data_IF_275554001862
#
_entry.id   IF_275554001862
#
_cell.length_a   1.000
_cell.length_b   1.000
_cell.length_c   1.000
_cell.angle_alpha   90.00
_cell.angle_beta   90.00
_cell.angle_gamma   90.00
#
_symmetry.space_group_name_H-M   'P 1'
#
loop_
_entity.id
_entity.type
_entity.pdbx_description
1 polymer ?
#
# COMPACT_ATOMS: atom_id res chain seq x y z
N UNK A 1 10.49 -8.60 1.68
CA UNK A 1 8.93 -8.86 0.98
C UNK A 1 8.69 -6.53 0.53
N UNK A 2 8.59 -6.09 1.58
CA UNK A 2 8.80 -4.24 0.96
C UNK A 2 9.04 -3.86 -0.43
N UNK A 3 10.78 -4.37 -0.46
CA UNK A 3 11.45 -3.78 -1.92
C UNK A 3 10.45 -4.50 -2.85
N UNK A 4 10.44 -5.50 -2.92
CA UNK A 4 9.30 -6.57 -4.15
C UNK A 4 8.13 -6.42 -4.26
N UNK A 5 7.58 -5.37 -3.02
CA UNK A 5 5.93 -4.94 -3.61
C UNK A 5 6.23 -3.60 -4.05
N UNK A 6 7.22 -2.58 -3.75
CA UNK A 6 7.98 -2.17 -4.52
C UNK A 6 8.27 -1.76 -5.72
N UNK A 7 9.30 -2.79 -6.15
CA UNK A 7 9.21 -3.06 -7.69
C UNK A 7 8.16 -3.17 -8.08
N UNK A 8 7.28 -4.10 -7.80
CA UNK A 8 5.55 -4.63 -8.62
C UNK A 8 4.80 -3.08 -8.54
N UNK A 9 4.82 -2.06 -7.96
CA UNK A 9 4.30 -0.83 -7.95
C UNK A 9 5.16 0.49 -8.90
N UNK A 10 6.13 -0.16 -8.91
CA UNK A 10 7.12 0.60 -10.38
C UNK A 10 6.78 -0.35 -11.25
N UNK A 11 6.48 -0.99 -11.64
CA UNK A 11 6.64 -2.38 -12.97
C UNK A 11 5.19 -2.16 -13.49
N UNK A 12 3.80 -1.89 -12.69
CA UNK A 12 2.70 -1.11 -12.70
C UNK A 12 2.33 0.15 -13.41
N UNK A 13 3.66 0.61 -13.10
CA UNK A 13 3.00 2.14 -13.14
C UNK A 13 1.76 2.63 -12.79
N UNK A 14 1.04 2.23 -12.02
CA UNK A 14 0.17 3.04 -11.92
C UNK A 14 -0.58 2.61 -10.38
N UNK A 15 -0.39 3.61 -9.63
CA UNK A 15 -1.26 3.78 -7.77
C UNK A 15 -2.70 3.44 -8.02
N UNK A 16 -3.19 3.28 -7.33
CA UNK A 16 -4.49 3.27 -7.13
C UNK A 16 -4.73 4.24 -5.99
N UNK A 17 -3.87 4.98 -5.21
CA UNK A 17 -4.15 5.39 -3.56
C UNK A 17 -3.07 7.06 -4.30
N UNK A 18 -3.62 8.08 -3.66
CA UNK A 18 -3.00 9.66 -4.04
C UNK A 18 -1.31 9.00 -3.51
N UNK A 19 -1.09 8.49 -2.40
CA UNK A 19 0.38 8.23 -2.09
C UNK A 19 0.92 7.45 -2.67
N UNK A 20 0.71 6.57 -3.33
CA UNK A 20 1.35 5.49 -4.46
C UNK A 20 1.54 6.20 -5.59
N UNK A 21 0.51 7.34 -6.22
CA UNK A 21 0.13 8.35 -6.93
C UNK A 21 1.99 9.02 -6.61
N UNK A 22 1.77 9.69 -5.69
CA UNK A 22 2.68 10.66 -5.47
C UNK A 22 4.36 9.84 -5.63
N UNK A 23 4.61 9.00 -4.89
CA UNK A 23 5.46 8.24 -4.62
C UNK A 23 5.87 7.34 -6.30
N UNK A 24 5.52 6.85 -7.36
CA UNK A 24 5.35 6.61 -8.44
C UNK A 24 5.80 8.04 -9.79
N UNK A 25 5.09 9.55 -9.13
CA UNK A 25 5.68 10.39 -9.88
C UNK A 25 7.23 10.60 -9.47
N UNK A 26 7.62 10.53 -8.32
CA UNK A 26 8.87 10.62 -7.61
C UNK A 26 9.93 9.64 -8.37
N UNK A 27 9.84 8.22 -8.14
CA UNK A 27 10.62 6.78 -8.42
C UNK A 27 10.80 6.82 -10.17
N UNK A 28 9.22 6.29 -10.53
CA UNK A 28 9.00 5.98 -11.92
C UNK A 28 9.85 6.28 -12.93
N UNK A 29 9.85 7.75 -13.33
CA UNK A 29 10.96 8.24 -14.65
C UNK A 29 12.42 7.55 -14.18
N UNK A 30 12.52 7.91 -13.12
CA UNK A 30 14.54 6.96 -12.62
C UNK A 30 14.09 5.12 -12.71
N UNK A 31 13.21 4.64 -12.39
CA UNK A 31 13.19 3.37 -12.90
C UNK A 31 13.30 2.38 -14.87
N UNK A 32 12.07 3.83 -14.70
CA UNK A 32 12.02 3.16 -16.16
C UNK A 32 13.40 3.38 -17.15
N UNK A 33 14.01 4.89 -17.10
CA UNK A 33 15.42 5.01 -17.63
C UNK A 33 16.21 4.29 -17.47
N UNK A 34 16.21 3.38 -16.37
CA UNK A 34 17.08 1.78 -16.16
C UNK A 34 16.78 0.63 -16.65
N UNK A 35 15.65 0.57 -16.61
CA UNK A 35 15.11 -0.51 -17.79
C UNK A 35 15.44 -0.31 -19.34
N UNK A 36 15.53 1.32 -19.44
CA UNK A 36 15.82 1.30 -20.52
C UNK A 36 17.17 1.03 -21.28
N UNK A 37 18.19 1.44 -20.05
CA UNK A 37 19.54 1.09 -20.34
C UNK A 37 19.70 -0.20 -19.77
N UNK A 38 18.96 -1.45 -19.56
CA UNK A 38 19.58 -2.65 -19.52
C UNK A 38 18.01 -3.54 -19.71
N UNK A 39 18.08 -3.91 -20.99
CA UNK A 39 17.12 -4.72 -21.90
C UNK A 39 16.78 -6.11 -21.01
N UNK A 40 18.05 -6.69 -20.72
CA UNK A 40 17.82 -7.93 -20.59
C UNK A 40 17.53 -8.07 -18.98
N UNK A 41 17.73 -6.78 -18.11
CA UNK A 41 16.93 -6.40 -16.58
C UNK A 41 15.30 -6.45 -16.80
N UNK A 42 15.37 -5.98 -17.68
CA UNK A 42 13.92 -4.96 -18.23
C UNK A 42 12.96 -6.60 -18.58
N UNK A 43 13.82 -7.67 -19.24
CA UNK A 43 13.04 -8.69 -19.85
C UNK A 43 13.23 -9.56 -19.01
N UNK A 44 13.99 -9.66 -17.33
CA UNK A 44 14.04 -10.31 -16.42
C UNK A 44 12.61 -9.73 -15.74
N UNK A 45 12.40 -8.55 -14.86
CA UNK A 45 11.28 -8.14 -14.72
C UNK A 45 9.65 -8.43 -15.13
N UNK A 46 9.54 -8.61 -16.63
CA UNK A 46 8.54 -8.89 -16.93
C UNK A 46 8.68 -10.11 -16.79
N UNK A 47 9.38 -11.02 -17.32
CA UNK A 47 9.58 -12.72 -17.05
C UNK A 47 9.23 -13.05 -15.63
N UNK A 48 10.16 -12.28 -14.73
CA UNK A 48 9.48 -12.71 -12.75
C UNK A 48 8.48 -12.32 -12.59
N UNK A 49 7.85 -11.01 -13.08
CA UNK A 49 6.53 -10.84 -12.23
C UNK A 49 5.28 -11.27 -13.72
N UNK A 50 4.89 -12.47 -14.11
CA UNK A 50 4.55 -12.83 -14.98
C UNK A 50 3.04 -12.64 -14.07
N UNK A 51 1.50 -13.04 -15.06
CA UNK A 51 0.25 -12.52 -14.78
C UNK A 51 0.35 -13.15 -13.34
N UNK A 52 0.20 -14.29 -13.04
CA UNK A 52 -0.23 -14.99 -12.53
C UNK A 52 0.56 -15.84 -11.43
N UNK A 53 1.79 -15.98 -11.69
CA UNK A 53 2.67 -16.07 -10.86
C UNK A 53 4.02 -15.29 -10.70
N UNK A 54 4.52 -15.50 -9.64
CA UNK A 54 5.55 -14.37 -9.36
C UNK A 54 7.22 -15.33 -9.70
N UNK A 55 8.16 -15.56 -10.24
CA UNK A 55 9.03 -16.57 -10.44
C UNK A 55 9.58 -16.50 -9.08
N UNK A 56 9.59 -17.31 -8.31
CA UNK A 56 9.71 -17.70 -6.49
C UNK A 56 11.32 -17.33 -5.98
N UNK A 57 11.94 -17.33 -6.87
CA UNK A 57 13.18 -16.85 -6.23
C UNK A 57 14.18 -15.31 -6.25
N UNK A 58 13.14 -14.59 -6.68
CA UNK A 58 12.77 -13.08 -6.68
C UNK A 58 12.02 -13.04 -5.37
N UNK A 59 11.14 -13.77 -4.71
CA UNK A 59 10.53 -13.81 -3.40
C UNK A 59 10.67 -14.56 -2.58
N UNK A 60 12.04 -14.98 -2.10
CA UNK A 60 12.15 -15.51 -1.23
C UNK A 60 11.40 -15.54 -0.11
N UNK A 61 10.99 -17.05 1.04
CA UNK A 61 10.32 -16.14 1.82
C UNK A 61 11.03 -16.27 2.93
N UNK A 62 10.54 -14.82 3.64
CA UNK A 62 11.42 -14.38 4.56
C UNK A 62 11.45 -15.04 6.15
N UNK A 63 13.01 -15.08 6.45
CA UNK A 63 13.72 -15.45 7.86
C UNK A 63 13.45 -14.61 8.97
N UNK A 64 13.18 -14.75 9.79
CA UNK A 64 13.05 -14.09 11.14
C UNK A 64 14.24 -13.17 11.17
N UNK A 65 14.28 -12.23 11.74
CA UNK A 65 14.91 -11.29 12.01
C UNK A 65 15.72 -10.58 10.60
N UNK A 66 15.29 -11.69 9.09
CA UNK A 66 16.06 -11.08 8.21
C UNK A 66 15.86 -9.69 7.60
N UNK A 67 16.88 -8.80 7.29
CA UNK A 67 17.39 -7.86 7.11
C UNK A 67 17.45 -7.84 5.54
N UNK A 68 17.21 -6.59 4.65
CA UNK A 68 17.33 -6.85 3.23
C UNK A 68 18.89 -7.13 2.74
N UNK A 69 19.93 -6.85 3.15
CA UNK A 69 20.95 -7.34 2.95
C UNK A 69 21.46 -8.74 2.90
N UNK A 70 20.69 -9.45 4.14
CA UNK A 70 20.45 -11.32 4.17
C UNK A 70 19.56 -11.51 2.72
N UNK A 71 18.32 -10.78 2.69
CA UNK A 71 17.45 -11.37 1.66
C UNK A 71 17.98 -11.04 0.10
N UNK A 72 18.81 -9.74 0.28
CA UNK A 72 19.20 -9.88 -1.22
C UNK A 72 20.44 -10.64 -1.40
N UNK A 73 21.11 -11.40 -0.37
CA UNK A 73 22.21 -12.11 -0.69
C UNK A 73 21.95 -13.71 -0.73
N UNK A 74 20.19 -14.12 -0.53
CA UNK A 74 19.67 -15.27 -0.87
C UNK A 74 18.88 -15.39 -2.12
N UNK A 75 18.67 -13.97 -2.68
CA UNK A 75 18.28 -14.12 -4.01
C UNK A 75 19.78 -14.32 -5.20
N UNK A 76 20.78 -13.54 -4.49
CA UNK A 76 22.17 -13.56 -5.77
C UNK A 76 22.57 -15.16 -5.58
N UNK A 77 21.98 -16.02 -4.41
CA UNK A 77 23.05 -17.65 -4.18
C UNK A 77 22.07 -18.50 -4.60
N UNK A 78 21.07 -17.44 -5.64
CA UNK A 78 20.07 -18.73 -6.15
C UNK A 78 20.73 -19.63 -7.20
N UNK A 79 20.53 -20.68 -7.36
CA UNK A 79 20.70 -21.40 -8.43
C UNK A 79 20.50 -21.23 -9.87
N UNK A 80 21.96 -20.83 -10.81
CA UNK A 80 21.10 -19.95 -11.98
C UNK A 80 19.80 -21.15 -13.19
N UNK A 81 19.96 -22.31 -12.80
CA UNK A 81 18.78 -23.36 -13.42
C UNK A 81 17.93 -23.28 -12.44
N UNK A 82 18.09 -23.26 -11.55
CA UNK A 82 16.88 -22.77 -10.74
C UNK A 82 15.80 -21.62 -11.23
N UNK A 83 16.71 -20.43 -11.19
CA UNK A 83 16.07 -19.18 -11.84
C UNK A 83 15.58 -19.63 -13.43
N UNK A 84 16.43 -19.87 -13.94
CA UNK A 84 15.66 -20.41 -15.20
C UNK A 84 14.03 -21.20 -15.52
N UNK A 85 14.23 -22.12 -14.83
CA UNK A 85 13.40 -23.05 -14.32
C UNK A 85 12.08 -22.23 -13.65
N UNK A 86 12.17 -20.91 -12.54
CA UNK A 86 10.99 -20.34 -11.57
C UNK A 86 10.86 -19.23 -12.68
N UNK A 87 11.78 -18.88 -13.87
CA UNK A 87 10.85 -17.99 -15.00
C UNK A 87 9.93 -19.06 -15.96
N UNK A 88 10.22 -19.66 -16.53
CA UNK A 88 9.46 -21.02 -16.88
C UNK A 88 7.99 -21.31 -16.49
N UNK A 89 8.19 -20.80 -15.31
CA UNK A 89 6.80 -21.29 -14.55
C UNK A 89 6.08 -20.10 -14.95
N UNK A 90 6.79 -19.13 -14.43
CA UNK A 90 6.05 -17.36 -14.66
C UNK A 90 5.63 -17.09 -15.67
N UNK A 91 6.50 -17.30 -16.67
CA UNK A 91 6.09 -16.86 -18.18
C UNK A 91 4.97 -18.09 -18.53
N UNK A 92 4.62 -19.33 -18.00
CA UNK A 92 3.79 -20.43 -18.72
C UNK A 92 4.23 -20.98 -19.87
N UNK A 93 5.47 -21.05 -20.51
CA UNK A 93 6.28 -20.91 -21.92
C UNK A 93 7.44 -20.78 -21.67
N UNK A 94 8.36 -20.86 -22.79
CA UNK A 94 9.72 -20.92 -22.99
C UNK A 94 10.30 -20.09 -22.34
N UNK A 95 11.51 -19.99 -21.87
CA UNK A 95 12.09 -19.31 -22.07
C UNK A 95 12.91 -18.22 -22.90
N UNK A 96 12.95 -16.61 -23.14
CA UNK A 96 13.64 -16.21 -24.14
C UNK A 96 14.82 -16.58 -24.15
N UNK A 97 15.83 -16.17 -24.85
CA UNK A 97 16.91 -16.61 -25.42
C UNK A 97 17.98 -15.60 -24.85
N UNK A 98 17.52 -14.45 -24.37
CA UNK A 98 18.45 -13.54 -23.85
C UNK A 98 18.28 -13.81 -21.76
N UNK A 99 17.45 -14.53 -21.48
CA UNK A 99 17.70 -15.03 -20.36
C UNK A 99 18.03 -16.67 -20.25
N UNK A 100 18.54 -17.00 -21.61
CA UNK A 100 18.62 -18.25 -21.33
C UNK A 100 20.80 -17.99 -20.18
N UNK A 101 20.58 -17.58 -19.05
CA UNK A 101 22.25 -16.91 -18.87
C UNK A 101 22.21 -17.32 -17.48
N UNK A 102 23.61 -17.08 -16.94
CA UNK A 102 24.02 -17.48 -15.32
C UNK A 102 23.87 -16.32 -14.25
N UNK A 103 23.94 -15.43 -14.79
CA UNK A 103 23.81 -13.89 -14.31
C UNK A 103 22.59 -13.23 -13.59
N UNK A 104 21.37 -14.01 -13.88
CA UNK A 104 19.88 -13.45 -13.55
C UNK A 104 19.68 -13.22 -12.13
N UNK A 105 20.29 -14.20 -11.07
CA UNK A 105 20.43 -14.54 -9.87
C UNK A 105 21.15 -12.71 -8.85
N UNK A 106 22.04 -12.82 -9.84
CA UNK A 106 23.01 -11.60 -9.57
C UNK A 106 21.76 -10.04 -10.04
N UNK A 107 21.41 -9.91 -11.18
CA UNK A 107 21.24 -8.84 -11.61
C UNK A 107 19.97 -8.88 -11.04
N UNK A 108 18.42 -9.84 -10.78
CA UNK A 108 17.72 -9.20 -9.56
C UNK A 108 18.28 -8.79 -7.91
N UNK A 109 19.46 -9.14 -7.42
CA UNK A 109 19.42 -8.88 -6.60
C UNK A 109 19.76 -7.41 -6.68
N UNK A 110 20.45 -7.16 -7.37
CA UNK A 110 21.47 -5.72 -8.05
C UNK A 110 20.05 -4.60 -8.09
N UNK A 111 18.68 -4.88 -9.04
CA UNK A 111 17.73 -4.41 -9.52
C UNK A 111 16.96 -4.18 -7.97
N UNK A 112 17.12 -5.04 -6.94
CA UNK A 112 16.06 -5.03 -5.94
C UNK A 112 16.95 -4.04 -4.59
N UNK A 113 18.14 -4.31 -4.44
CA UNK A 113 18.96 -3.49 -3.82
C UNK A 113 18.90 -1.99 -4.19
N UNK A 114 18.71 -1.54 -5.72
CA UNK A 114 19.17 -0.12 -5.96
C UNK A 114 17.24 0.07 -5.33
N UNK A 115 16.25 -0.40 -5.78
CA UNK A 115 14.84 -0.36 -5.50
C UNK A 115 14.48 -0.41 -4.26
N UNK A 116 15.69 -0.87 -3.22
CA UNK A 116 15.59 -0.52 -2.05
C UNK A 116 16.42 0.67 -1.21
N UNK A 117 17.56 1.22 -2.11
CA UNK A 117 18.28 1.99 -1.90
C UNK A 117 17.83 3.50 -2.16
N UNK A 118 17.58 3.55 -3.46
CA UNK A 118 16.49 4.88 -3.91
C UNK A 118 15.12 5.42 -3.69
N UNK A 119 14.62 3.99 -3.36
CA UNK A 119 12.89 4.10 -3.54
C UNK A 119 12.29 3.74 -2.01
N UNK A 120 13.19 2.47 -1.58
CA UNK A 120 12.30 1.93 -0.06
C UNK A 120 13.48 2.81 0.74
N UNK A 121 14.52 2.89 0.97
CA UNK A 121 14.93 3.18 2.52
C UNK A 121 15.08 4.60 2.69
N UNK A 122 15.13 5.84 2.14
CA UNK A 122 14.91 6.97 2.45
C UNK A 122 13.55 7.09 3.26
N UNK A 123 12.42 6.06 3.22
CA UNK A 123 11.17 6.30 3.77
C UNK A 123 11.35 5.07 4.86
N UNK A 124 12.10 4.26 5.11
CA UNK A 124 11.70 3.28 5.52
C UNK A 124 11.55 2.62 7.38
N UNK A 125 12.12 4.26 7.75
CA UNK A 125 11.73 4.53 9.22
C UNK A 125 10.42 5.17 9.25
N UNK A 126 9.87 5.28 8.61
CA UNK A 126 7.80 5.62 8.38
C UNK A 126 7.02 4.13 8.20
N UNK A 127 7.77 3.64 6.79
CA UNK A 127 7.13 2.37 6.49
C UNK A 127 7.07 1.42 7.77
N UNK A 128 8.44 1.84 8.14
CA UNK A 128 8.57 0.40 9.40
C UNK A 128 7.83 0.34 10.36
N UNK A 129 7.40 1.35 11.40
CA UNK A 129 6.42 1.84 12.03
C UNK A 129 5.44 1.64 11.43
N UNK A 130 5.05 2.17 10.39
CA UNK A 130 3.67 1.09 9.63
C UNK A 130 3.07 0.03 9.70
N UNK A 131 4.20 -1.02 9.24
CA UNK A 131 4.18 -2.00 9.11
C UNK A 131 4.05 -2.68 10.76
N UNK A 132 4.58 -2.21 11.63
CA UNK A 132 4.65 -2.79 12.88
C UNK A 132 3.11 -2.65 13.60
N UNK A 133 2.61 -1.29 13.09
CA UNK A 133 1.12 -0.51 13.54
C UNK A 133 0.39 -1.73 12.97
N UNK A 134 0.36 -2.03 12.00
CA UNK A 134 -0.34 -3.49 11.31
C UNK A 134 -0.49 -4.76 11.59
N UNK A 135 1.28 -4.94 12.42
CA UNK A 135 1.06 -5.79 12.78
C UNK A 135 0.09 -6.31 14.27
N UNK A 136 0.42 -4.55 15.43
CA UNK A 136 -0.11 -5.13 16.44
C UNK A 136 -1.59 -4.96 16.26
N UNK A 137 -2.31 -4.13 15.51
CA UNK A 137 -3.50 -4.02 15.18
C UNK A 137 -4.32 -5.40 14.50
N UNK A 138 -3.64 -6.24 13.73
CA UNK A 138 -4.06 -7.94 13.36
C UNK A 138 -4.01 -8.45 14.45
N UNK A 139 -2.59 -8.53 15.37
CA UNK A 139 -3.17 -9.02 16.72
C UNK A 139 -4.16 -9.26 17.63
N UNK A 140 -3.88 -8.09 17.81
CA UNK A 140 -5.23 -7.43 18.99
C UNK A 140 -6.77 -7.90 18.05
N UNK A 141 -7.16 -8.32 16.68
CA UNK A 141 -7.83 -8.21 15.85
C UNK A 141 -8.03 -9.97 16.50
N UNK A 142 -6.80 -10.49 16.09
CA UNK A 142 -6.72 -11.76 16.37
C UNK A 142 -7.13 -12.89 17.47
N UNK A 143 -6.67 -12.06 19.10
CA UNK A 143 -7.11 -11.69 20.40
C UNK A 143 -8.52 -11.92 20.44
N UNK A 144 -9.32 -11.08 19.27
CA UNK A 144 -11.17 -10.80 20.09
C UNK A 144 -11.70 -11.77 18.89
N UNK A 145 -11.28 -11.90 17.68
CA UNK A 145 -12.11 -12.71 16.84
C UNK A 145 -11.36 -14.24 16.00
N UNK A 146 -10.52 -14.41 16.27
CA UNK A 146 -9.49 -15.60 15.83
C UNK A 146 -8.84 -15.37 14.78
N UNK A 147 -8.57 -16.78 14.22
CA UNK A 147 -7.92 -16.90 12.90
C UNK A 147 -9.13 -16.36 11.89
N UNK A 148 -9.98 -16.11 11.83
CA UNK A 148 -11.35 -15.74 10.67
C UNK A 148 -11.12 -14.62 10.31
N UNK A 149 -11.34 -13.96 11.90
CA UNK A 149 -11.59 -12.46 11.77
C UNK A 149 -10.41 -11.54 10.95
N UNK A 150 -9.16 -12.03 10.84
CA UNK A 150 -8.06 -11.96 10.91
C UNK A 150 -7.99 -12.14 9.00
N UNK A 151 -7.76 -13.13 8.85
CA UNK A 151 -7.44 -13.79 7.42
C UNK A 151 -8.23 -13.36 6.25
N UNK A 152 -9.54 -13.13 6.79
CA UNK A 152 -10.87 -12.90 5.69
C UNK A 152 -10.59 -11.24 5.51
N UNK A 153 -9.76 -10.76 6.14
CA UNK A 153 -9.59 -9.18 5.93
C UNK A 153 -7.99 -8.53 5.70
N UNK A 154 -7.40 -9.98 4.85
CA UNK A 154 -5.66 -9.55 4.73
C UNK A 154 -5.71 -8.97 3.41
N UNK A 155 -6.86 -9.28 2.40
CA UNK A 155 -6.61 -8.72 0.55
C UNK A 155 -7.73 -9.50 0.23
N UNK A 156 -8.04 -8.76 -0.69
CA UNK A 156 -9.38 -9.37 -2.30
C UNK A 156 -9.14 -10.38 -2.28
N UNK A 157 -9.68 -11.47 -2.17
CA UNK A 157 -10.13 -12.88 -2.63
C UNK A 157 -9.09 -14.23 -1.19
N UNK A 158 -8.66 -13.60 -0.50
CA UNK A 158 -8.67 -13.84 1.26
C UNK A 158 -10.05 -14.24 1.79
N UNK A 159 -9.99 -15.80 1.71
CA UNK A 159 -10.87 -15.91 3.04
C UNK A 159 -11.31 -17.27 3.66
N UNK A 160 -11.61 -17.26 4.82
CA UNK A 160 -11.51 -18.49 5.68
C UNK A 160 -12.70 -19.09 5.29
N UNK A 161 -12.32 -20.55 4.82
CA UNK A 161 -13.65 -21.30 4.37
C UNK A 161 -14.39 -22.66 5.37
N UNK A 162 -13.81 -22.55 6.76
CA UNK A 162 -14.30 -22.93 8.09
C UNK A 162 -13.34 -24.81 7.76
N UNK A 163 -13.42 -25.21 8.75
CA UNK A 163 -12.65 -26.58 8.83
C UNK A 163 -11.43 -26.39 8.44
N UNK A 164 -10.96 -26.11 8.63
CA UNK A 164 -9.19 -25.28 9.44
C UNK A 164 -8.26 -25.10 7.56
N UNK A 165 -9.29 -24.51 6.75
CA UNK A 165 -9.18 -24.55 5.10
C UNK A 165 -9.29 -22.79 5.40
N UNK A 166 -8.44 -22.13 4.42
CA UNK A 166 -7.88 -21.38 4.09
C UNK A 166 -7.82 -20.92 2.44
N UNK A 167 -8.51 -19.98 1.93
CA UNK A 167 -8.44 -19.39 0.26
C UNK A 167 -7.74 -18.53 0.59
N UNK A 168 -6.87 -18.23 -0.36
CA UNK A 168 -5.27 -17.37 -0.12
C UNK A 168 -5.58 -16.91 -1.60
N UNK A 169 -5.86 -16.95 -2.77
CA UNK A 169 -6.09 -16.25 -3.78
C UNK A 169 -7.42 -16.68 -4.81
N UNK A 170 -8.28 -16.61 -5.50
CA UNK A 170 -9.01 -16.74 -7.16
C UNK A 170 -8.76 -17.91 -7.75
N UNK A 171 -7.52 -17.87 -7.83
CA UNK A 171 -6.75 -18.48 -9.09
C UNK A 171 -7.15 -20.07 -8.60
N UNK A 172 -7.66 -20.87 -9.98
CA UNK A 172 -7.98 -22.27 -9.97
C UNK A 172 -6.66 -23.07 -9.69
N UNK A 173 -6.03 -23.18 -8.59
CA UNK A 173 -4.75 -24.07 -8.19
C UNK A 173 -5.30 -25.17 -7.32
N UNK A 174 -4.33 -26.21 -7.54
CA UNK A 174 -4.81 -27.62 -6.26
C UNK A 174 -4.94 -27.10 -4.60
N UNK A 175 -5.37 -27.31 -4.12
CA UNK A 175 -5.27 -27.04 -2.88
C UNK A 175 -3.99 -27.41 -2.05
N UNK A 176 -3.52 -27.02 -1.34
CA UNK A 176 -2.06 -27.31 -0.28
C UNK A 176 -2.08 -28.13 0.71
N UNK A 177 -2.11 -29.22 1.39
CA UNK A 177 -1.68 -29.62 3.02
C UNK A 177 -0.40 -28.52 3.69
N UNK A 178 -0.68 -27.72 4.28
CA UNK A 178 0.29 -26.82 5.03
C UNK A 178 -0.09 -27.72 6.09
N UNK A 179 -0.75 -28.51 7.12
CA UNK A 179 -0.82 -28.99 8.38
C UNK A 179 1.28 -29.31 9.17
N UNK A 180 1.51 -29.03 10.29
CA UNK A 180 2.58 -28.89 11.03
C UNK A 180 3.66 -27.91 10.23
N UNK A 181 2.78 -27.27 9.32
CA UNK A 181 3.91 -26.04 8.25
C UNK A 181 3.52 -24.80 9.05
N UNK A 182 4.92 -23.92 8.94
CA UNK A 182 4.47 -22.73 9.83
C UNK A 182 4.18 -21.44 8.53
N UNK A 183 2.87 -20.68 9.11
CA UNK A 183 2.03 -19.62 8.34
C UNK A 183 2.74 -18.21 8.76
N UNK A 184 3.10 -17.12 8.07
CA UNK A 184 3.94 -16.07 7.93
C UNK A 184 2.75 -15.15 7.80
N UNK A 185 1.99 -14.18 8.47
CA UNK A 185 1.53 -12.94 7.70
C UNK A 185 2.33 -11.76 7.59
N UNK A 186 2.70 -11.68 6.51
CA UNK A 186 4.08 -10.19 5.89
C UNK A 186 3.29 -8.94 5.86
N UNK A 187 3.07 -8.41 6.36
CA UNK A 187 2.42 -6.87 5.83
C UNK A 187 3.30 -5.99 4.55
N UNK A 188 2.84 -5.39 4.08
CA UNK A 188 3.62 -4.43 2.85
C UNK A 188 2.72 -3.15 2.83
N UNK A 189 3.68 -2.32 2.33
CA UNK A 189 2.82 -0.60 2.54
C UNK A 189 1.84 -0.55 0.92
N UNK A 190 2.70 -0.99 0.10
CA UNK A 190 2.06 -0.94 -1.47
C UNK A 190 0.69 -1.78 -0.97
N UNK A 191 0.15 -1.92 -2.03
CA UNK A 191 -1.25 -2.40 -2.20
C UNK A 191 -1.31 -3.67 -3.16
N UNK A 192 -0.22 -4.10 -2.86
CA UNK A 192 0.04 -5.64 -3.34
C UNK A 192 -0.10 -6.96 -2.28
N UNK A 193 -0.18 -7.81 -2.88
CA UNK A 193 0.23 -8.94 -2.17
C UNK A 193 0.59 -10.32 -2.82
N UNK A 194 1.08 -11.33 -2.14
CA UNK A 194 1.72 -12.76 -3.25
C UNK A 194 1.72 -13.81 -2.10
N UNK A 195 1.70 -14.91 -2.14
CA UNK A 195 2.29 -15.89 -1.32
C UNK A 195 3.57 -16.63 -1.89
N UNK A 196 4.40 -16.88 -0.75
CA UNK A 196 5.36 -17.91 -1.16
C UNK A 196 5.80 -18.53 -0.07
N UNK A 197 6.77 -20.00 -0.48
CA UNK A 197 6.63 -20.41 0.17
C UNK A 197 8.29 -21.36 -0.10
N UNK A 198 8.64 -22.30 0.82
CA UNK A 198 10.06 -23.25 0.85
C UNK A 198 9.19 -24.35 1.23
N UNK A 199 9.68 -25.26 0.39
CA UNK A 199 9.28 -27.02 0.13
C UNK A 199 11.11 -26.95 -0.54
N UNK A 200 11.34 -28.77 -0.33
CA UNK A 200 10.46 -29.58 1.06
C UNK A 200 11.20 -29.22 2.14
N UNK A 201 12.51 -28.53 1.98
CA UNK A 201 13.44 -28.99 3.37
C UNK A 201 12.64 -27.93 4.65
N UNK A 202 11.93 -26.72 4.50
CA UNK A 202 11.46 -25.98 5.63
C UNK A 202 9.69 -26.09 5.14
N UNK A 203 9.03 -26.23 5.47
CA UNK A 203 7.84 -25.95 5.41
C UNK A 203 7.01 -24.66 6.02
N UNK A 204 7.29 -23.88 4.84
CA UNK A 204 7.45 -22.68 5.25
C UNK A 204 6.87 -21.68 4.47
N UNK A 205 5.72 -21.16 4.65
CA UNK A 205 4.35 -20.30 3.52
C UNK A 205 4.57 -18.71 4.41
N UNK A 206 4.51 -18.01 3.29
CA UNK A 206 4.36 -16.58 3.54
C UNK A 206 3.18 -15.95 3.37
N UNK A 207 2.24 -15.25 3.63
CA UNK A 207 1.16 -14.40 3.03
C UNK A 207 1.61 -12.98 3.02
N UNK A 208 1.84 -12.44 1.89
CA UNK A 208 2.38 -11.17 1.61
C UNK A 208 0.84 -10.23 1.78
N UNK A 209 0.86 -9.61 2.16
CA UNK A 209 -0.86 -8.74 2.35
C UNK A 209 -0.17 -6.76 2.26
N UNK A 210 -1.73 -6.19 1.34
CA UNK A 210 -1.16 -4.52 1.63
C UNK A 210 -1.69 -4.70 2.68
N UNK A 211 -1.02 -3.71 4.19
CA UNK A 211 -1.55 -2.94 5.32
C UNK A 211 -2.45 -2.25 5.02
N UNK A 212 -3.35 -1.39 5.96
CA UNK A 212 -4.26 -0.78 5.19
C UNK A 212 -3.78 0.74 5.86
N UNK A 213 -3.94 1.28 4.76
CA UNK A 213 -3.96 2.97 5.03
C UNK A 213 -2.81 3.99 4.80
N UNK A 214 -1.57 3.01 4.55
CA UNK A 214 -0.25 3.37 4.54
C UNK A 214 0.52 4.36 3.89
N UNK A 215 0.52 4.21 2.70
CA UNK A 215 0.97 5.17 1.25
C UNK A 215 -0.15 6.69 1.11
N UNK A 216 -1.23 6.40 1.59
CA UNK A 216 -2.18 7.41 1.70
C UNK A 216 -1.77 8.50 2.12
N UNK A 217 -0.91 8.54 3.07
CA UNK A 217 -0.47 9.50 4.30
C UNK A 217 0.81 10.18 3.86
N UNK A 218 0.99 10.71 2.76
CA UNK A 218 2.43 11.60 2.45
C UNK A 218 1.51 13.32 2.80
N UNK A 219 0.51 12.96 2.52
CA UNK A 219 -1.10 13.56 3.01
C UNK A 219 -1.86 12.96 3.90
N UNK A 220 -2.06 13.61 5.11
CA UNK A 220 -2.98 12.90 6.19
C UNK A 220 -4.40 13.44 5.12
N UNK A 221 -5.29 12.33 5.49
CA UNK A 221 -6.54 12.81 4.98
C UNK A 221 -6.86 13.68 5.73
N UNK A 222 -6.79 14.67 4.07
CA UNK A 222 -7.35 16.47 4.53
C UNK A 222 -8.78 16.57 5.45
N UNK A 223 -7.93 16.77 6.47
CA UNK A 223 -8.89 17.09 7.59
C UNK A 223 -9.40 18.12 7.40
N UNK A 224 -10.86 17.93 7.12
CA UNK A 224 -11.67 18.49 6.67
C UNK A 224 -11.51 20.28 7.36
N UNK A 225 -12.53 21.12 6.49
CA UNK A 225 -11.40 22.47 6.53
C UNK A 225 -12.48 22.81 8.08
N UNK A 226 -13.88 22.43 7.94
CA UNK A 226 -14.96 22.48 9.20
C UNK A 226 -14.66 22.00 10.23
N UNK A 227 -13.99 20.70 10.28
CA UNK A 227 -13.36 19.81 10.98
C UNK A 227 -12.22 20.42 12.03
N UNK A 228 -11.63 21.01 11.20
CA UNK A 228 -10.07 21.70 12.11
C UNK A 228 -10.66 22.45 12.29
N UNK A 229 -11.41 23.73 11.59
CA UNK A 229 -11.95 24.90 12.57
C UNK A 229 -12.97 24.81 14.14
N UNK A 230 -13.41 23.62 13.80
CA UNK A 230 -13.98 23.05 15.01
C UNK A 230 -13.54 22.30 16.14
N UNK A 231 -12.83 21.51 16.16
CA UNK A 231 -11.47 20.56 17.06
C UNK A 231 -9.77 21.52 17.10
N UNK A 232 -9.42 22.07 16.39
CA UNK A 232 -8.90 22.21 16.01
C UNK A 232 -7.88 21.27 14.87
N UNK A 233 -6.52 21.85 14.39
CA UNK A 233 -6.45 20.73 13.17
C UNK A 233 -5.57 19.43 13.56
N UNK A 234 -4.98 19.65 15.04
CA UNK A 234 -4.19 18.82 15.18
C UNK A 234 -5.19 17.26 16.23
N UNK A 235 -6.17 17.97 16.63
CA UNK A 235 -7.60 17.20 17.17
C UNK A 235 -8.13 16.19 16.31
N UNK A 236 -8.80 17.26 15.13
CA UNK A 236 -9.24 16.61 13.95
C UNK A 236 -8.30 15.79 13.35
N UNK A 237 -6.72 16.03 13.48
CA UNK A 237 -6.15 14.54 12.42
C UNK A 237 -6.18 13.62 13.39
N UNK A 238 -6.32 13.84 14.65
CA UNK A 238 -6.37 12.49 15.10
C UNK A 238 -7.56 11.67 15.18
N UNK A 239 -8.63 12.43 15.02
CA UNK A 239 -10.38 11.44 14.89
C UNK A 239 -10.07 11.44 13.41
N UNK A 240 -10.09 11.30 12.52
CA UNK A 240 -9.74 11.17 10.65
C UNK A 240 -9.00 9.89 10.98
N UNK A 241 -7.80 10.26 11.48
CA UNK A 241 -6.77 8.81 12.13
C UNK A 241 -7.65 7.87 12.46
N UNK A 242 -8.58 7.80 13.59
CA UNK A 242 -8.95 6.75 14.04
C UNK A 242 -10.32 5.82 13.50
N UNK A 243 -10.29 5.99 12.32
CA UNK A 243 -11.12 5.13 11.54
C UNK A 243 -10.89 3.80 11.55
N UNK A 244 -9.45 3.36 11.34
CA UNK A 244 -9.39 2.30 12.17
C UNK A 244 -8.75 2.15 14.14
N UNK A 245 -8.89 0.99 14.78
CA UNK A 245 -8.24 1.49 15.97
C UNK A 245 -6.99 1.77 15.86
N UNK A 246 -6.42 2.67 16.85
CA UNK A 246 -5.07 3.14 16.69
C UNK A 246 -4.42 3.02 18.11
N UNK A 247 -2.95 3.03 18.69
CA UNK A 247 -2.56 2.82 19.91
C UNK A 247 -2.11 4.62 20.33
N UNK A 248 -1.65 4.99 21.37
CA UNK A 248 -1.02 6.34 21.21
C UNK A 248 -0.03 6.19 20.61
N UNK A 249 1.11 5.11 20.77
CA UNK A 249 2.19 5.46 19.71
C UNK A 249 2.22 5.12 18.52
N UNK A 250 1.30 4.15 17.61
CA UNK A 250 0.92 4.68 16.47
C UNK A 250 0.33 6.04 15.94
N UNK A 251 -0.45 6.58 16.73
CA UNK A 251 -1.12 7.91 16.32
C UNK A 251 0.82 8.94 16.52
N UNK A 252 1.17 8.79 17.60
CA UNK A 252 2.30 10.02 17.68
C UNK A 252 3.12 9.46 16.33
N UNK A 253 3.08 8.53 15.65
CA UNK A 253 3.76 7.67 14.28
C UNK A 253 3.69 8.69 13.45
N UNK A 254 2.01 8.48 13.67
CA UNK A 254 1.36 8.55 11.86
C UNK A 254 1.34 10.58 12.24
N UNK A 255 1.31 10.90 13.05
CA UNK A 255 1.16 12.30 13.16
C UNK A 255 2.32 13.26 13.42
N UNK A 256 3.24 12.51 13.88
CA UNK A 256 4.61 13.66 14.02
C UNK A 256 4.63 14.18 15.45
N UNK A 257 3.54 14.19 16.06
CA UNK A 257 3.39 14.92 17.41
C UNK A 257 3.98 14.16 18.30
N UNK A 258 4.40 14.87 19.60
CA UNK A 258 5.11 14.05 20.95
C UNK A 258 4.03 13.15 21.56
N UNK A 259 4.17 12.43 22.21
CA UNK A 259 3.22 11.41 22.75
C UNK A 259 2.36 11.88 23.82
N UNK A 260 3.27 12.63 24.43
CA UNK A 260 1.79 13.81 25.93
C UNK A 260 1.18 14.71 25.18
N UNK A 261 1.44 15.18 23.85
CA UNK A 261 -0.02 15.37 23.13
C UNK A 261 -0.57 14.66 22.59
N UNK A 262 -0.29 13.66 21.81
CA UNK A 262 -1.35 12.99 21.32
C UNK A 262 -2.45 12.09 22.48
N UNK A 263 -1.59 12.15 23.59
CA UNK A 263 -2.40 11.40 24.85
C UNK A 263 -3.30 12.48 25.28
N UNK A 264 -3.00 13.77 25.48
CA UNK A 264 -4.15 15.06 25.77
C UNK A 264 -5.26 15.28 24.56
N UNK A 265 -4.93 14.77 23.08
CA UNK A 265 -5.98 15.36 22.15
C UNK A 265 -6.85 14.05 22.48
N UNK A 266 -6.62 12.45 22.83
CA UNK A 266 -7.65 11.34 23.14
C UNK A 266 -7.97 11.45 24.22
N UNK A 267 -7.60 12.39 25.45
CA UNK A 267 -8.17 12.61 26.28
C UNK A 267 -9.32 13.39 26.10
N UNK A 268 -9.42 15.04 25.50
CA UNK A 268 -10.10 15.54 25.04
C UNK A 268 -11.57 15.04 24.21
N UNK A 269 -11.13 13.83 22.69
CA UNK A 269 -12.02 13.18 21.88
C UNK A 269 -12.79 12.29 23.32
N UNK A 270 -12.29 11.53 24.07
CA UNK A 270 -13.04 10.55 24.44
C UNK A 270 -13.80 11.23 25.71
N UNK A 271 -13.38 12.39 25.99
CA UNK A 271 -14.17 13.12 27.22
C UNK A 271 -15.31 13.86 26.81
N UNK A 272 -14.79 13.79 25.05
CA UNK A 272 -16.68 14.03 23.78
C UNK A 272 -17.69 12.89 23.86
N UNK A 273 -17.40 12.63 23.98
CA UNK A 273 -17.58 10.85 23.60
C UNK A 273 -17.00 10.51 22.43
N UNK A 274 -16.15 11.11 21.17
CA UNK A 274 -16.16 10.79 20.20
C UNK A 274 -15.36 9.61 19.52
N UNK A 275 -14.18 9.30 20.73
CA UNK A 275 -13.92 8.26 20.53
C UNK A 275 -13.27 7.47 22.03
N UNK A 276 -13.59 6.17 21.77
CA UNK A 276 -13.11 5.10 23.36
C UNK A 276 -12.28 4.47 22.93
N UNK A 277 -11.46 3.59 24.21
CA UNK A 277 -10.30 3.45 24.12
C UNK A 277 -10.77 1.93 24.98
N UNK A 278 -10.13 0.94 24.39
CA UNK A 278 -10.31 -0.90 24.80
C UNK A 278 -8.87 -0.82 24.82
N UNK A 279 -8.66 -1.82 26.29
CA UNK A 279 -7.34 -2.17 26.56
C UNK A 279 -7.40 -3.29 25.37
N UNK A 280 -6.08 -3.93 24.87
CA UNK A 280 -5.42 -4.99 24.03
C UNK A 280 -4.30 -5.07 25.21
N UNK A 281 -3.91 -6.40 25.68
CA UNK A 281 -2.60 -6.50 26.24
C UNK A 281 -2.38 -5.11 27.15
N UNK A 282 -0.60 -4.94 26.38
CA UNK A 282 -0.15 -3.85 27.08
C UNK A 282 -0.15 -1.92 26.62
N UNK A 283 -1.37 -2.46 25.60
CA UNK A 283 -1.64 -1.17 24.87
C UNK A 283 -3.02 -0.96 24.77
N UNK A 284 -3.39 0.51 24.55
CA UNK A 284 -4.58 0.99 24.75
C UNK A 284 -5.46 1.25 23.36
N UNK A 285 -6.07 0.84 22.80
CA UNK A 285 -6.36 1.00 21.43
C UNK A 285 -7.50 1.84 21.49
N UNK A 286 -7.40 2.72 20.47
CA UNK A 286 -8.64 3.88 20.44
C UNK A 286 -9.37 4.08 19.07
N UNK A 287 -10.61 4.04 19.10
CA UNK A 287 -11.17 3.83 18.09
C UNK A 287 -12.40 5.28 17.97
N UNK A 288 -12.89 5.52 17.12
CA UNK A 288 -14.36 6.51 16.81
C UNK A 288 -15.57 5.78 17.13
N UNK A 289 -16.54 6.60 18.18
CA UNK A 289 -17.75 5.98 18.67
C UNK A 289 -18.51 6.12 16.96
N UNK A 290 -19.66 5.58 17.37
CA UNK A 290 -20.60 6.31 16.14
C UNK A 290 -21.12 7.63 15.96
N UNK A 291 -20.88 8.61 16.79
CA UNK A 291 -20.91 9.91 17.03
C UNK A 291 -19.58 10.52 16.33
N UNK A 292 -18.24 9.48 16.45
CA UNK A 292 -17.31 10.28 15.97
C UNK A 292 -17.02 10.09 14.38
N UNK A 293 -17.85 8.81 14.34
CA UNK A 293 -18.05 8.48 12.44
C UNK A 293 -18.82 9.62 11.72
N UNK A 294 -19.94 9.89 12.54
CA UNK A 294 -20.94 10.93 12.02
C UNK A 294 -20.26 12.27 11.73
N UNK A 295 -19.61 12.38 12.96
CA UNK A 295 -19.10 13.94 12.96
C UNK A 295 -17.56 14.23 11.51
N UNK A 296 -16.56 12.95 11.61
CA UNK A 296 -16.09 13.47 10.33
C UNK A 296 -16.84 12.45 9.13
N UNK A 297 -17.81 12.34 8.67
CA UNK A 297 -18.43 11.79 7.61
C UNK A 297 -19.18 13.26 7.47
N UNK A 298 -20.21 13.84 8.10
CA UNK A 298 -20.76 15.32 7.93
C UNK A 298 -19.59 16.53 7.31
N UNK A 299 -18.60 16.35 8.14
CA UNK A 299 -18.00 16.93 7.67
C UNK A 299 -16.72 16.93 6.56
N UNK A 300 -16.94 15.64 5.86
CA UNK A 300 -16.02 15.49 4.40
C UNK A 300 -17.04 15.71 3.72
N UNK A 301 -18.43 15.04 3.74
CA UNK A 301 -19.89 15.85 2.92
C UNK A 301 -19.93 16.94 2.36
N UNK A 302 -19.53 18.19 3.14
CA UNK A 302 -19.08 19.45 3.42
C UNK A 302 -18.18 19.77 2.00
N UNK A 303 -17.18 19.20 2.18
CA UNK A 303 -16.11 19.76 1.09
C UNK A 303 -16.57 19.15 -0.35
N UNK A 304 -16.96 18.55 -0.05
CA UNK A 304 -17.76 17.62 -1.82
C UNK A 304 -18.23 18.69 -2.42
N UNK A 305 -19.53 19.47 -1.32
CA UNK A 305 -20.50 20.54 -1.78
C UNK A 305 -19.80 21.60 -2.51
N UNK A 306 -18.54 22.20 -1.73
CA UNK A 306 -17.33 23.43 -1.97
C UNK A 306 -16.88 22.78 -3.10
N UNK A 307 -16.50 21.55 -3.31
CA UNK A 307 -15.57 21.39 -4.21
C UNK A 307 -16.77 21.55 -5.79
N UNK A 308 -18.05 21.10 -5.63
CA UNK A 308 -18.60 21.04 -6.46
C UNK A 308 -19.60 22.12 -7.02
N UNK A 309 -19.92 23.27 -5.82
CA UNK A 309 -20.33 24.94 -5.91
C UNK A 309 -18.75 25.50 -6.76
N UNK A 310 -17.82 25.32 -6.61
CA UNK A 310 -16.12 26.21 -6.98
C UNK A 310 -16.15 25.49 -8.51
N UNK A 311 -16.54 24.48 -9.24
CA UNK A 311 -16.49 24.23 -10.35
C UNK A 311 -17.93 24.69 -11.09
N UNK A 312 -18.88 24.60 -10.69
CA UNK A 312 -19.93 25.01 -10.84
C UNK A 312 -19.88 26.82 -11.14
N UNK A 313 -18.92 27.38 -10.78
CA UNK A 313 -18.67 29.11 -10.09
C UNK A 313 -17.63 29.36 -11.23
N UNK A 314 -16.91 28.49 -11.30
CA UNK A 314 -15.66 28.88 -12.42
C UNK A 314 -16.14 28.51 -14.33
N UNK A 315 -17.52 27.27 -14.10
CA UNK A 315 -18.05 27.09 -15.71
C UNK A 315 -18.66 28.15 -15.87
N UNK A 316 -19.98 28.77 -15.04
CA UNK A 316 -20.64 29.84 -15.14
C UNK A 316 -20.10 31.16 -15.15
N UNK A 317 -18.32 31.53 -14.86
CA UNK A 317 -17.90 32.73 -14.83
C UNK A 317 -17.28 32.32 -16.34
N UNK A 318 -16.76 30.92 -16.80
CA UNK A 318 -16.22 31.39 -18.32
C UNK A 318 -17.12 31.70 -19.91
N UNK A 319 -18.94 31.07 -19.32
CA UNK A 319 -19.61 30.88 -20.04
C UNK A 319 -20.37 32.65 -20.43
N UNK A 320 -19.74 33.56 -19.30
CA UNK A 320 -20.36 34.63 -19.20
C UNK A 320 -19.08 35.44 -19.80
N UNK A 321 -17.61 34.83 -19.75
CA UNK A 321 -17.07 35.74 -20.67
C UNK A 321 -17.07 35.45 -22.42
N UNK A 322 -17.00 34.39 -22.81
CA UNK A 322 -17.21 34.15 -24.29
C UNK A 322 -18.67 34.90 -24.79
N UNK A 323 -19.53 35.46 -24.38
CA UNK A 323 -21.00 36.16 -24.31
C UNK A 323 -20.66 37.97 -24.67
N UNK A 324 -19.83 38.12 -24.52
CA UNK A 324 -19.64 39.37 -24.17
C UNK A 324 -18.39 40.54 -25.43
N UNK A 325 -18.19 39.40 -26.27
CA UNK A 325 -17.33 39.83 -27.20
C UNK A 325 -17.99 39.45 -28.78
N UNK A 326 -19.02 40.57 -29.16
CA UNK A 326 -19.36 40.52 -30.61
C UNK A 326 -18.78 41.83 -31.19
N UNK A 327 -18.13 42.14 -31.99
CA UNK A 327 -17.80 43.62 -32.68
C UNK A 327 -18.76 43.92 -33.48
N UNK A 328 -20.16 44.95 -33.17
CA UNK A 328 -20.89 45.40 -33.60
C UNK A 328 -20.26 46.18 -35.47
N UNK A 329 -20.15 45.52 -36.24
CA UNK A 329 -19.70 45.79 -37.99
C UNK A 329 -20.83 46.70 -38.02
N UNK A 330 -20.39 47.85 -38.54
CA UNK A 330 -21.29 48.77 -39.05
C UNK A 330 -21.47 48.49 -40.77
N UNK A 331 -23.36 49.31 -41.29
CA UNK A 331 -23.80 49.54 -42.55
C UNK A 331 -23.23 50.50 -42.99
N UNK A 332 -22.62 49.60 -44.48
CA UNK A 332 -22.32 50.95 -45.55
C UNK A 332 -23.22 50.82 -46.78
N UNK A 333 -23.93 51.27 -47.30
CA UNK A 333 -24.47 51.78 -48.33
C UNK A 333 -23.85 51.95 -49.60
N UNK A 334 -23.77 51.89 -50.29
CA UNK A 334 -24.10 52.58 -52.04
C UNK A 334 -23.84 51.36 -53.44
N UNK A 335 -24.50 51.65 -54.16
CA UNK A 335 -24.86 52.10 -55.34
C UNK A 335 -23.93 51.79 -56.55
N UNK A 336 -24.38 51.14 -57.69
CA UNK A 336 -24.80 51.57 -58.95
C UNK A 336 -25.28 49.87 -59.72
#
# INVERSE_FOLDING_TARGET
AETFASLKLLHTGSGRHPGEQAWLRAHLPGYRARLAADPVTALLVRAGLGRDWIADFLTPTPLDGEDFARAAARIRATDPAAARAHLRLSLRGPLPAELDRDDLPQRAAELLTQVWTETVRPYWARRRRVLEADVVARTARMSRGGWAAVLDALRPGTRWLGANRFQVNLHEYPPRDISGAELLLVPVTPRTGWVSWEEPERQRYALVYPCAGVLADDHARPVPASLGALLGRARAAVLVLLGSPLSTTQLTALTGQGLGSVGRHLRVLRDAGLVDGRRAGRSVLYARTAAGDVLVRSAGEGLRREAGEGVAREAGEGLVREAGDVPGGAAATRRS
#
